data_IF_368947220408
#
_entry.id   IF_368947220408
#
_cell.length_a   1.000
_cell.length_b   1.000
_cell.length_c   1.000
_cell.angle_alpha   90.00
_cell.angle_beta   90.00
_cell.angle_gamma   90.00
#
_symmetry.space_group_name_H-M   'P 1'
#
loop_
_entity.id
_entity.type
_entity.pdbx_description
1 polymer ?
#
# COMPACT_ATOMS: atom_id res chain seq x y z
N UNK A 1 2.00 9.76 -10.22
CA UNK A 1 2.42 9.05 -9.15
C UNK A 1 1.56 9.22 -7.94
N UNK A 2 0.75 8.34 -7.59
CA UNK A 2 0.54 7.81 -6.15
C UNK A 2 1.16 7.23 -5.57
N UNK A 3 1.59 7.66 -4.37
CA UNK A 3 2.15 7.06 -3.26
C UNK A 3 1.03 6.57 -2.48
N UNK A 4 1.01 4.79 -1.76
CA UNK A 4 0.10 4.21 -1.19
C UNK A 4 1.00 3.43 0.06
N UNK A 5 0.47 4.02 1.55
CA UNK A 5 0.53 3.75 2.56
C UNK A 5 0.08 2.29 2.99
N UNK A 6 0.50 1.22 2.96
CA UNK A 6 0.00 -0.03 3.78
C UNK A 6 0.07 -0.55 4.90
N UNK A 7 -0.13 -0.85 6.09
CA UNK A 7 -0.39 -1.45 6.83
C UNK A 7 -0.66 -3.08 7.34
N UNK A 8 -0.04 -3.27 8.07
CA UNK A 8 0.27 -4.71 8.31
C UNK A 8 0.32 -5.25 9.73
N UNK A 9 -0.66 -5.88 10.03
CA UNK A 9 -0.54 -6.33 11.91
C UNK A 9 0.88 -6.91 12.35
N UNK A 10 1.45 -6.71 13.21
CA UNK A 10 2.50 -7.38 13.99
C UNK A 10 2.64 -8.46 13.48
N UNK A 11 2.11 -9.57 13.74
CA UNK A 11 1.76 -10.76 13.49
C UNK A 11 2.73 -11.17 11.97
N UNK A 12 2.16 -10.31 11.09
CA UNK A 12 2.60 -10.28 9.73
C UNK A 12 4.10 -9.70 9.31
N UNK A 13 5.15 -10.71 10.11
CA UNK A 13 5.87 -10.33 9.77
C UNK A 13 7.19 -9.55 8.72
N UNK A 14 8.49 -9.10 9.01
CA UNK A 14 9.10 -8.45 7.89
C UNK A 14 9.18 -8.87 6.30
N UNK A 15 9.11 -10.04 6.57
CA UNK A 15 9.07 -11.45 5.15
C UNK A 15 7.65 -10.99 4.26
N UNK A 16 6.64 -10.65 4.81
CA UNK A 16 5.30 -10.29 4.13
C UNK A 16 5.37 -8.95 3.50
N UNK A 17 6.01 -8.09 4.53
CA UNK A 17 6.35 -6.44 3.93
C UNK A 17 6.80 -6.71 2.25
N UNK A 18 8.16 -7.37 2.13
CA UNK A 18 8.71 -7.36 1.28
C UNK A 18 7.94 -7.85 0.18
N UNK A 19 6.88 -9.33 0.12
CA UNK A 19 6.35 -9.53 -0.61
C UNK A 19 5.17 -8.96 -0.86
N UNK A 20 4.56 -8.28 0.02
CA UNK A 20 2.94 -7.69 -0.51
C UNK A 20 3.73 -6.22 -1.21
N UNK A 21 4.40 -5.85 -1.01
CA UNK A 21 5.64 -4.15 -1.47
C UNK A 21 5.53 -5.01 -3.22
N UNK A 22 6.64 -6.07 -3.22
CA UNK A 22 6.71 -6.63 -4.60
C UNK A 22 5.66 -7.03 -5.58
N UNK A 23 4.34 -7.32 -4.85
CA UNK A 23 3.26 -7.67 -5.47
C UNK A 23 2.33 -6.58 -6.01
N UNK A 24 2.35 -5.77 -4.98
CA UNK A 24 2.17 -4.67 -5.51
C UNK A 24 2.81 -3.82 -6.46
N UNK A 25 4.19 -3.38 -6.22
CA UNK A 25 5.06 -2.84 -7.70
C UNK A 25 4.91 -3.26 -9.14
N UNK A 26 4.61 -4.87 -8.99
CA UNK A 26 4.26 -6.28 -10.29
C UNK A 26 3.16 -5.40 -11.02
N UNK A 27 2.31 -5.28 -10.24
CA UNK A 27 0.39 -4.73 -10.56
C UNK A 27 0.38 -3.58 -10.64
N UNK A 28 1.11 -2.34 -10.10
CA UNK A 28 0.92 -0.94 -10.54
C UNK A 28 2.28 -0.25 -10.29
N UNK A 29 3.08 -0.77 -11.16
CA UNK A 29 4.16 -0.03 -11.64
C UNK A 29 4.18 1.36 -11.46
N UNK A 30 3.52 2.59 -11.58
CA UNK A 30 2.98 3.69 -11.51
C UNK A 30 2.95 4.22 -10.50
N UNK A 31 2.91 3.56 -9.15
CA UNK A 31 2.72 3.79 -7.77
C UNK A 31 3.61 3.33 -6.95
N UNK A 32 3.51 4.63 -6.08
CA UNK A 32 4.74 3.80 -4.58
C UNK A 32 4.51 3.55 -3.33
N UNK A 33 4.60 2.04 -2.84
CA UNK A 33 4.10 1.40 -1.75
C UNK A 33 4.73 1.87 -0.72
N UNK A 34 4.61 2.31 0.52
CA UNK A 34 5.14 2.10 1.71
C UNK A 34 4.37 1.60 2.52
N UNK A 35 5.69 0.64 3.28
CA UNK A 35 5.09 0.01 4.38
C UNK A 35 5.14 0.87 5.97
N UNK A 36 4.16 0.96 6.53
CA UNK A 36 3.94 1.35 7.42
C UNK A 36 3.77 0.92 9.16
N UNK A 37 4.26 1.02 9.71
CA UNK A 37 4.13 0.18 11.17
C UNK A 37 2.56 0.84 11.45
N UNK A 38 1.86 -0.10 11.74
CA UNK A 38 0.37 -0.43 12.61
C UNK A 38 0.35 -0.31 14.47
N UNK A 39 0.38 0.86 14.21
CA UNK A 39 0.84 1.55 16.08
C UNK A 39 -1.00 1.24 16.15
N UNK A 40 -1.62 1.60 15.58
CA UNK A 40 -3.14 1.88 15.64
C UNK A 40 -3.97 0.14 15.26
N UNK A 41 -4.92 -0.41 15.21
CA UNK A 41 -5.23 -1.31 15.45
C UNK A 41 -6.77 -1.38 14.71
N UNK A 42 -7.05 0.15 14.14
CA UNK A 42 -8.24 0.22 13.38
C UNK A 42 -7.41 0.39 11.58
N UNK A 43 -5.97 0.63 11.53
CA UNK A 43 -4.98 0.54 10.64
C UNK A 43 -4.50 -0.88 9.93
N UNK A 44 -4.56 -2.05 10.96
CA UNK A 44 -4.36 -2.80 10.68
C UNK A 44 -4.80 -3.62 9.17
N UNK A 45 -4.00 -4.03 8.22
CA UNK A 45 -4.26 -4.97 7.49
C UNK A 45 -5.16 -3.78 6.14
N UNK A 46 -4.22 -2.18 6.31
CA UNK A 46 -5.09 -1.60 5.50
C UNK A 46 -4.24 -0.92 4.55
N UNK A 47 -4.42 -0.41 3.23
CA UNK A 47 -4.23 0.38 2.24
C UNK A 47 -4.58 1.66 2.01
N UNK A 48 -4.19 2.92 2.08
CA UNK A 48 -4.52 4.30 2.15
C UNK A 48 -3.85 4.96 0.70
N UNK A 49 -4.29 5.13 0.31
CA UNK A 49 -3.45 6.55 -0.70
C UNK A 49 -3.10 7.52 -0.06
N UNK A 50 -2.19 8.16 -0.13
CA UNK A 50 -1.25 9.42 0.87
C UNK A 50 -1.68 10.20 -0.75
N UNK A 51 -2.00 11.32 0.07
CA UNK A 51 -1.80 12.95 -0.60
C UNK A 51 -0.91 13.30 -1.02
N UNK A 52 -0.59 13.87 -1.84
CA UNK A 52 0.86 14.47 -1.75
C UNK A 52 2.86 14.00 -1.35
N UNK A 53 3.56 13.59 -2.53
CA UNK A 53 4.65 14.28 -2.35
C UNK A 53 4.77 15.56 -2.23
N UNK A 54 4.85 16.52 -0.89
CA UNK A 54 6.01 17.61 -0.96
C UNK A 54 7.20 17.11 -1.79
N UNK A 55 7.19 17.06 -2.96
CA UNK A 55 8.32 16.93 -3.56
C UNK A 55 9.26 18.10 -3.44
N UNK A 56 10.28 18.22 -2.81
CA UNK A 56 11.10 19.71 -2.72
C UNK A 56 11.53 19.86 -4.70
N UNK A 57 9.99 21.27 -4.40
CA UNK A 57 10.14 21.95 -5.96
C UNK A 57 8.44 21.36 -6.78
N UNK A 58 7.75 20.45 -5.85
CA UNK A 58 6.59 20.96 -6.28
C UNK A 58 5.88 22.06 -6.32
N UNK A 59 5.00 22.91 -7.14
CA UNK A 59 4.09 24.11 -7.21
C UNK A 59 3.08 24.32 -6.11
N UNK A 60 2.99 24.32 -5.32
CA UNK A 60 1.62 24.64 -3.86
C UNK A 60 0.59 24.87 -5.24
N UNK A 61 -0.47 24.09 -5.36
CA UNK A 61 -1.71 24.02 -6.40
C UNK A 61 -2.63 22.99 -7.35
N UNK A 62 -1.48 21.85 -7.46
CA UNK A 62 -2.08 21.11 -8.05
C UNK A 62 -1.82 19.78 -7.07
N UNK A 63 -3.17 19.40 -6.17
CA UNK A 63 -3.13 18.43 -5.62
C UNK A 63 -3.92 17.13 -6.49
N UNK A 64 -3.18 16.21 -7.16
CA UNK A 64 -3.65 15.49 -7.97
C UNK A 64 -4.15 14.24 -7.16
N UNK A 65 -5.27 14.32 -6.89
CA UNK A 65 -6.51 13.72 -6.11
C UNK A 65 -6.56 11.99 -7.11
N UNK A 66 -5.70 11.24 -6.47
CA UNK A 66 -5.63 10.04 -7.06
C UNK A 66 -7.45 9.46 -7.62
N UNK A 67 -7.69 9.19 -8.56
CA UNK A 67 -8.77 8.76 -9.27
C UNK A 67 -9.46 7.59 -8.46
N UNK A 68 -10.49 7.72 -7.58
CA UNK A 68 -11.41 6.58 -6.86
C UNK A 68 -11.02 5.06 -7.60
N UNK A 69 -11.55 5.03 -8.78
CA UNK A 69 -11.54 4.35 -9.31
C UNK A 69 -10.24 3.36 -9.12
N UNK A 70 -8.96 4.20 -9.29
CA UNK A 70 -7.55 3.11 -9.29
C UNK A 70 -7.75 3.03 -7.85
N UNK A 71 -7.68 3.69 -6.58
CA UNK A 71 -7.77 3.63 -5.09
C UNK A 71 -8.40 2.80 -5.06
N UNK A 72 -9.45 2.23 -5.34
CA UNK A 72 -10.71 0.65 -5.71
C UNK A 72 -9.92 -0.52 -5.85
N UNK A 73 -9.13 -0.13 -7.15
CA UNK A 73 -8.37 -1.49 -7.70
C UNK A 73 -6.84 -1.89 -6.54
N UNK A 74 -6.51 -0.59 -6.60
CA UNK A 74 -5.27 -0.94 -5.31
C UNK A 74 -5.77 -1.76 -4.08
N UNK A 75 -6.67 -1.31 -3.67
CA UNK A 75 -7.81 -2.11 -2.13
C UNK A 75 -7.83 -3.16 -2.51
N UNK A 76 -8.74 -3.52 -3.24
CA UNK A 76 -9.09 -5.05 -3.79
C UNK A 76 -7.83 -5.82 -4.42
N UNK A 77 -6.98 -5.59 -5.08
CA UNK A 77 -5.29 -6.46 -5.10
C UNK A 77 -5.00 -6.39 -3.99
N UNK A 78 -4.52 -5.27 -2.59
CA UNK A 78 -4.11 -5.85 -1.34
C UNK A 78 -4.79 -6.75 -0.63
N UNK A 79 -6.14 -6.66 -0.59
CA UNK A 79 -7.14 -7.32 -0.39
C UNK A 79 -6.63 -9.25 -0.93
N UNK A 80 -6.64 -9.34 -2.31
CA UNK A 80 -6.40 -10.48 -2.84
C UNK A 80 -4.93 -10.85 -2.18
N UNK A 81 -4.27 -9.95 -2.58
CA UNK A 81 -2.69 -10.71 -1.62
C UNK A 81 -2.14 -11.04 -0.28
N UNK A 82 -3.12 -10.39 0.52
CA UNK A 82 -3.43 -10.59 1.86
C UNK A 82 -4.16 -12.06 2.29
N UNK A 83 -4.92 -12.15 1.69
CA UNK A 83 -5.46 -13.74 2.17
C UNK A 83 -4.79 -14.55 0.86
N UNK A 84 -3.81 -14.83 -0.06
CA UNK A 84 -2.78 -15.57 -0.20
C UNK A 84 -1.78 -15.67 0.47
N UNK A 85 -0.98 -14.39 1.29
CA UNK A 85 -0.20 -14.18 1.80
C UNK A 85 -0.88 -15.26 3.59
N UNK A 86 -1.92 -14.79 3.67
CA UNK A 86 -2.58 -15.75 4.96
C UNK A 86 -2.64 -17.73 4.95
N UNK A 87 -2.93 -17.56 3.52
CA UNK A 87 -3.05 -19.20 3.12
C UNK A 87 -1.26 -19.84 3.37
N UNK A 88 -0.50 -19.00 3.15
CA UNK A 88 1.02 -18.99 2.76
C UNK A 88 1.75 -19.64 3.90
N UNK A 89 2.25 -21.08 4.34
CA UNK A 89 2.79 -21.67 5.29
C UNK A 89 4.55 -21.58 4.35
N UNK A 90 5.18 -21.13 5.03
CA UNK A 90 6.36 -21.48 4.60
C UNK A 90 6.79 -23.11 4.86
N UNK A 91 7.85 -23.78 3.80
CA UNK A 91 7.72 -25.22 4.26
C UNK A 91 9.34 -25.26 4.42
#
# INVERSE_FOLDING_TARGET
MTTFLFMLTPATERVLVERVTQELDDQFPEHEFIAGGADIPEFENTILAVHGTAGKGEVPGIVRVPDEAEVQRVKDAFAVILEGVRDWKPS
#
